data_IF_333016636501
#
_entry.id   IF_333016636501
#
_cell.length_a   1.000
_cell.length_b   1.000
_cell.length_c   1.000
_cell.angle_alpha   90.00
_cell.angle_beta   90.00
_cell.angle_gamma   90.00
#
_symmetry.space_group_name_H-M   'P 1'
#
loop_
_entity.id
_entity.type
_entity.pdbx_description
1 polymer ?
#
# COMPACT_ATOMS: atom_id res chain seq x y z
N UNK A 1 -16.01 -5.52 -2.86
CA UNK A 1 -15.11 -5.93 -1.47
C UNK A 1 -13.89 -5.98 -1.09
N UNK A 2 -12.63 -6.11 -0.15
CA UNK A 2 -11.45 -6.22 0.07
C UNK A 2 -10.87 -7.66 0.65
N UNK A 3 -10.01 -8.10 0.48
CA UNK A 3 -9.57 -9.47 0.36
C UNK A 3 -8.23 -9.35 0.72
N UNK A 4 -7.46 -9.52 1.94
CA UNK A 4 -6.02 -9.88 2.01
C UNK A 4 -5.34 -10.96 1.92
N UNK A 5 -5.06 -11.08 0.69
CA UNK A 5 -4.14 -12.12 0.34
C UNK A 5 -2.78 -11.57 0.03
N UNK A 6 -1.39 -12.03 0.70
CA UNK A 6 0.12 -11.35 0.83
C UNK A 6 0.66 -12.24 -0.79
N UNK A 7 -0.14 -12.94 -1.27
CA UNK A 7 1.36 -13.40 -2.29
C UNK A 7 0.74 -14.99 -2.72
N UNK A 8 2.03 -15.53 -3.22
CA UNK A 8 1.66 -17.14 -3.29
C UNK A 8 2.00 -17.65 -1.52
N UNK A 9 1.32 -19.12 -1.63
CA UNK A 9 1.35 -19.94 -0.14
C UNK A 9 2.52 -19.17 1.16
N UNK A 10 3.81 -19.87 0.46
CA UNK A 10 4.88 -19.28 1.59
C UNK A 10 4.60 -17.94 2.25
N UNK A 11 4.74 -17.01 1.19
CA UNK A 11 4.38 -15.59 1.73
C UNK A 11 3.27 -15.37 2.62
N UNK A 12 2.31 -15.88 2.30
CA UNK A 12 0.96 -15.13 2.99
C UNK A 12 0.87 -16.35 4.08
N UNK A 13 1.08 -17.30 4.37
CA UNK A 13 1.01 -18.28 5.58
C UNK A 13 2.15 -18.19 6.87
N UNK A 14 2.59 -17.52 6.08
CA UNK A 14 4.14 -16.54 7.08
C UNK A 14 3.64 -15.87 8.40
N UNK A 15 2.36 -14.97 7.68
CA UNK A 15 1.79 -14.18 8.45
C UNK A 15 0.45 -14.07 8.69
N UNK A 16 -0.09 -14.90 7.83
CA UNK A 16 -1.46 -15.55 7.86
C UNK A 16 -1.81 -16.67 8.26
N UNK A 17 -2.04 -16.99 9.76
CA UNK A 17 -2.47 -17.87 10.47
C UNK A 17 -4.28 -17.84 10.79
N UNK A 18 -4.47 -19.40 10.94
CA UNK A 18 -6.12 -19.14 11.73
C UNK A 18 -5.54 -19.20 13.32
N UNK A 19 -6.75 -19.38 14.52
CA UNK A 19 -6.76 -19.45 15.76
C UNK A 19 -5.55 -20.79 15.95
N UNK A 20 -5.69 -21.73 15.43
CA UNK A 20 -5.20 -22.78 15.45
C UNK A 20 -3.42 -23.00 15.11
N UNK A 21 -2.78 -21.77 14.90
CA UNK A 21 -1.93 -21.55 14.06
C UNK A 21 -1.42 -22.31 12.47
N UNK A 22 -2.61 -22.77 11.88
CA UNK A 22 -2.67 -23.27 10.95
C UNK A 22 -2.76 -22.20 9.35
N UNK A 23 -1.93 -21.89 8.45
CA UNK A 23 -2.11 -20.91 7.30
C UNK A 23 -3.42 -21.29 6.65
N UNK A 24 -3.85 -20.05 6.28
CA UNK A 24 -5.10 -19.54 5.31
C UNK A 24 -5.14 -19.41 4.16
N UNK A 25 -3.89 -19.42 3.50
CA UNK A 25 -3.69 -19.56 1.87
C UNK A 25 -5.05 -20.34 1.40
N UNK A 26 -4.93 -21.35 1.48
CA UNK A 26 -6.14 -22.11 0.43
C UNK A 26 -7.94 -21.85 1.01
N UNK A 27 -8.22 -21.40 1.71
CA UNK A 27 -9.49 -20.30 1.82
C UNK A 27 -9.25 -19.26 1.61
N UNK A 28 -8.69 -18.61 1.74
CA UNK A 28 -8.68 -17.05 1.18
C UNK A 28 -8.59 -16.95 -0.44
N UNK A 29 -7.69 -17.92 -0.88
CA UNK A 29 -7.44 -18.05 -2.13
C UNK A 29 -8.88 -18.67 -2.65
N UNK A 30 -9.62 -19.94 -2.33
CA UNK A 30 -11.02 -20.62 -2.14
C UNK A 30 -11.96 -19.03 -2.59
N UNK A 31 -11.92 -18.51 -1.60
CA UNK A 31 -12.94 -17.09 -1.12
C UNK A 31 -12.50 -16.37 -2.44
N UNK A 32 -11.40 -15.80 -2.93
CA UNK A 32 -11.47 -14.90 -3.46
C UNK A 32 -11.94 -15.63 -5.04
N UNK A 33 -11.47 -16.97 -5.44
CA UNK A 33 -11.74 -16.89 -6.97
C UNK A 33 -13.21 -17.52 -6.88
N UNK A 34 -14.01 -17.68 -5.88
CA UNK A 34 -15.52 -17.26 -5.34
C UNK A 34 -16.52 -16.18 -5.69
N UNK A 35 -15.63 -15.21 -5.82
CA UNK A 35 -16.24 -13.65 -5.67
C UNK A 35 -15.94 -13.63 -7.04
N UNK A 36 -14.99 -13.81 -7.25
CA UNK A 36 -14.81 -13.70 -9.29
C UNK A 36 -15.54 -14.31 -9.92
N UNK A 37 -15.59 -15.78 -9.54
CA UNK A 37 -16.93 -16.37 -10.23
C UNK A 37 -18.13 -16.04 -10.02
N UNK A 38 -18.29 -15.03 -9.43
CA UNK A 38 -19.99 -14.25 -9.11
C UNK A 38 -19.78 -13.02 -9.38
N UNK A 39 -18.54 -13.09 -10.40
CA UNK A 39 -18.69 -11.39 -10.54
C UNK A 39 -18.82 -9.94 -9.56
N UNK A 40 -18.27 -10.35 -8.40
CA UNK A 40 -18.16 -9.39 -7.26
C UNK A 40 -16.98 -8.80 -7.17
N UNK A 41 -16.92 -7.34 -7.52
CA UNK A 41 -15.60 -6.76 -7.08
C UNK A 41 -14.87 -6.70 -6.16
N UNK A 42 -13.58 -7.60 -6.51
CA UNK A 42 -12.83 -7.65 -4.87
C UNK A 42 -11.44 -7.18 -5.31
N UNK A 43 -10.93 -6.29 -4.55
CA UNK A 43 -9.87 -5.61 -4.82
C UNK A 43 -8.82 -6.58 -3.31
N UNK A 44 -7.53 -7.15 -3.68
CA UNK A 44 -6.44 -7.58 -3.48
C UNK A 44 -6.11 -6.48 -2.49
N UNK A 45 -5.74 -6.64 -1.15
CA UNK A 45 -4.83 -6.08 -0.12
C UNK A 45 -3.94 -6.84 0.34
N UNK A 46 -2.63 -6.35 0.39
CA UNK A 46 -1.11 -7.02 0.68
C UNK A 46 -0.47 -6.30 1.27
N UNK A 47 0.08 -6.71 2.26
CA UNK A 47 1.03 -6.52 3.31
C UNK A 47 2.34 -6.80 2.59
N UNK A 48 3.30 -5.42 2.04
CA UNK A 48 4.46 -5.66 1.93
C UNK A 48 5.23 -5.52 3.11
N UNK A 49 6.16 -6.81 3.49
CA UNK A 49 6.95 -6.75 4.50
C UNK A 49 8.41 -6.71 3.52
N UNK A 50 9.49 -7.13 4.32
CA UNK A 50 11.01 -7.02 3.89
C UNK A 50 10.96 -8.41 2.68
N UNK A 51 10.29 -9.65 3.64
CA UNK A 51 10.46 -10.25 2.57
C UNK A 51 9.42 -10.47 1.24
N UNK A 52 8.36 -9.89 1.30
CA UNK A 52 7.51 -9.49 0.74
C UNK A 52 8.16 -8.57 -0.66
N UNK A 53 8.72 -7.55 -0.33
CA UNK A 53 9.40 -6.38 -1.12
C UNK A 53 10.78 -7.26 -1.55
N UNK A 54 11.36 -8.16 -1.64
CA UNK A 54 12.07 -9.06 -2.68
C UNK A 54 11.70 -9.69 -3.06
N UNK A 55 9.97 -10.42 -3.37
CA UNK A 55 9.76 -11.00 -4.67
C UNK A 55 8.63 -10.01 -5.33
N UNK A 56 8.74 -8.89 -5.48
CA UNK A 56 7.81 -7.91 -6.05
C UNK A 56 7.40 -8.38 -7.38
N UNK A 57 8.20 -8.86 -8.43
CA UNK A 57 8.18 -9.22 -9.62
C UNK A 57 7.08 -10.83 -9.56
N UNK A 58 7.39 -11.63 -8.67
CA UNK A 58 6.85 -12.96 -8.76
C UNK A 58 5.08 -13.02 -7.86
N UNK A 59 5.25 -12.15 -7.20
CA UNK A 59 3.73 -11.26 -6.78
C UNK A 59 3.00 -10.98 -7.55
N UNK A 60 3.15 -9.87 -8.49
CA UNK A 60 2.68 -9.28 -9.54
C UNK A 60 2.54 -10.89 -10.82
N UNK A 61 2.60 -11.84 -10.62
CA UNK A 61 3.21 -12.58 -11.77
C UNK A 61 1.94 -13.24 -11.50
N UNK A 62 1.46 -13.40 -9.69
CA UNK A 62 0.71 -14.63 -9.20
C UNK A 62 -0.51 -14.27 -9.41
N UNK A 63 -0.80 -12.80 -9.16
CA UNK A 63 -1.59 -12.08 -8.99
C UNK A 63 -2.05 -11.96 -10.41
N UNK A 64 -1.71 -11.70 -11.13
CA UNK A 64 -1.69 -11.21 -12.62
C UNK A 64 -2.32 -13.51 -13.10
N UNK A 65 -1.75 -13.98 -13.25
CA UNK A 65 -2.10 -16.05 -13.24
C UNK A 65 -3.36 -15.95 -12.58
N UNK A 66 -3.54 -15.47 -11.72
CA UNK A 66 -5.05 -15.63 -10.61
C UNK A 66 -6.24 -14.82 -11.29
N UNK A 67 -5.85 -13.92 -12.27
CA UNK A 67 -7.00 -12.57 -12.84
C UNK A 67 -7.18 -11.78 -11.78
N UNK A 68 -6.35 -11.54 -10.87
CA UNK A 68 -6.91 -10.57 -9.66
C UNK A 68 -6.40 -9.28 -10.54
N UNK A 69 -6.95 -8.42 -10.90
CA UNK A 69 -6.71 -7.54 -11.46
C UNK A 69 -6.85 -6.09 -10.87
N UNK A 70 -7.32 -5.98 -9.76
CA UNK A 70 -7.11 -4.90 -8.66
C UNK A 70 -6.91 -5.09 -7.47
N UNK A 71 -5.38 -4.29 -7.35
CA UNK A 71 -4.21 -4.66 -6.00
C UNK A 71 -4.28 -3.46 -5.76
N UNK A 72 -3.79 -3.63 -4.12
CA UNK A 72 -3.53 -2.51 -3.19
C UNK A 72 -2.24 -3.31 -2.31
N UNK A 73 -1.14 -2.33 -2.16
CA UNK A 73 0.01 -2.91 -1.27
C UNK A 73 0.23 -1.47 -0.48
N UNK A 74 0.25 -2.31 0.86
CA UNK A 74 0.45 -1.65 2.47
C UNK A 74 1.88 -1.97 2.88
N UNK A 75 2.77 -0.85 3.17
CA UNK A 75 4.00 -1.09 3.36
C UNK A 75 3.72 -1.06 4.61
N UNK A 76 4.73 -2.51 5.61
CA UNK A 76 4.47 -2.92 7.19
C UNK A 76 5.65 -2.09 7.51
N UNK A 77 4.39 -1.26 8.31
CA UNK A 77 5.26 -0.12 9.18
C UNK A 77 5.59 -0.21 10.73
N UNK A 78 6.55 0.05 10.98
CA UNK A 78 7.00 -0.08 12.45
C UNK A 78 5.67 0.77 13.88
N UNK A 79 5.44 0.23 14.44
CA UNK A 79 4.70 1.14 15.40
C UNK A 79 5.24 2.43 15.81
N UNK A 80 4.45 2.95 15.69
CA UNK A 80 4.70 4.46 15.60
C UNK A 80 5.49 4.63 17.47
N UNK A 81 6.26 5.06 17.58
CA UNK A 81 7.76 5.43 18.75
C UNK A 81 8.34 4.42 18.68
N UNK A 82 8.31 3.02 17.82
CA UNK A 82 9.24 1.74 18.07
C UNK A 82 10.12 2.04 17.26
N UNK A 83 11.78 1.87 17.72
CA UNK A 83 12.79 1.74 16.94
C UNK A 83 12.08 0.82 15.34
N UNK A 84 13.08 1.78 14.62
CA UNK A 84 12.91 1.32 13.04
C UNK A 84 13.47 -0.16 12.77
N UNK A 85 12.99 -1.09 11.71
CA UNK A 85 13.06 -2.56 11.79
C UNK A 85 13.17 -3.50 13.09
N UNK A 86 12.80 -2.70 13.99
CA UNK A 86 12.66 -4.05 15.71
C UNK A 86 11.21 -4.67 15.57
N UNK A 87 10.37 -4.65 14.38
CA UNK A 87 9.44 -5.60 14.66
C UNK A 87 9.42 -6.60 13.70
N UNK A 88 8.88 -7.66 13.74
CA UNK A 88 8.92 -9.20 12.87
C UNK A 88 7.97 -8.29 11.18
N UNK A 89 8.87 -8.41 10.43
CA UNK A 89 8.23 -8.06 8.98
C UNK A 89 8.41 -6.66 8.71
N UNK A 90 9.24 -6.13 9.98
CA UNK A 90 9.50 -4.64 9.51
C UNK A 90 10.17 -4.20 8.24
N UNK A 91 9.45 -2.95 7.10
CA UNK A 91 10.00 -2.98 5.95
C UNK A 91 10.42 -2.07 5.94
N UNK A 92 12.50 -2.07 5.62
CA UNK A 92 13.48 -0.78 4.99
C UNK A 92 12.55 0.26 3.73
N UNK A 93 13.47 1.09 4.05
CA UNK A 93 12.89 2.14 2.89
C UNK A 93 13.60 1.76 1.58
N UNK A 94 14.89 1.60 1.87
CA UNK A 94 15.75 0.69 0.64
C UNK A 94 14.71 -0.62 0.02
N UNK A 95 14.12 -1.85 0.97
CA UNK A 95 13.67 -2.50 0.36
C UNK A 95 12.21 -2.35 -0.03
N UNK A 96 11.72 -1.51 0.52
CA UNK A 96 10.03 -0.78 0.11
C UNK A 96 10.63 -0.03 -1.57
N UNK A 97 11.64 0.95 -1.67
CA UNK A 97 12.00 1.43 -2.96
C UNK A 97 12.18 0.18 -4.34
N UNK A 98 12.80 -0.66 -3.63
CA UNK A 98 13.42 -1.58 -4.18
C UNK A 98 12.09 -2.14 -5.12
N UNK A 99 11.21 -2.78 -4.30
CA UNK A 99 9.79 -3.33 -4.38
C UNK A 99 8.89 -2.60 -5.47
N UNK A 100 8.67 -1.35 -4.84
CA UNK A 100 7.88 0.01 -5.53
C UNK A 100 8.82 -0.12 -7.53
N UNK A 101 9.90 -0.33 -7.29
CA UNK A 101 10.60 0.17 -8.61
C UNK A 101 10.38 -1.27 -9.44
N UNK A 102 10.49 -2.81 -8.92
CA UNK A 102 10.94 -3.80 -9.79
C UNK A 102 8.69 -3.92 -9.80
N UNK A 103 8.16 -3.70 -8.76
CA UNK A 103 6.52 -3.74 -9.33
C UNK A 103 5.74 -2.78 -10.60
N UNK A 104 6.68 -1.54 -10.01
CA UNK A 104 6.21 -0.58 -11.53
C UNK A 104 7.23 -1.19 -12.99
N UNK A 105 7.95 -1.58 -12.93
CA UNK A 105 8.32 -2.61 -13.99
C UNK A 105 7.80 -3.24 -14.55
N UNK A 106 6.93 -4.42 -13.55
CA UNK A 106 6.43 -5.13 -14.16
C UNK A 106 4.83 -4.99 -14.42
N UNK A 107 4.24 -3.83 -13.80
CA UNK A 107 2.85 -2.93 -14.22
C UNK A 107 3.15 -2.95 -15.38
N UNK A 108 4.33 -1.75 -15.89
CA UNK A 108 4.29 -0.90 -17.17
C UNK A 108 4.62 -1.73 -18.92
N UNK A 109 4.98 -2.68 -18.02
CA UNK A 109 5.35 -4.05 -19.25
C UNK A 109 4.02 -5.22 -18.97
N UNK A 110 3.29 -5.00 -18.21
CA UNK A 110 1.90 -5.94 -18.66
C UNK A 110 0.87 -4.44 -19.36
N UNK A 111 1.20 -3.37 -19.14
CA UNK A 111 0.15 -2.00 -19.67
C UNK A 111 0.86 -2.27 -20.96
N UNK A 112 2.01 -2.14 -21.11
CA UNK A 112 2.66 -2.04 -22.51
C UNK A 112 1.68 -3.00 -23.40
N UNK A 113 1.87 -4.03 -23.24
CA UNK A 113 1.02 -5.22 -23.48
C UNK A 113 -0.27 -5.43 -23.67
N UNK A 114 -1.29 -4.65 -23.33
CA UNK A 114 -2.31 -4.54 -23.54
C UNK A 114 -3.01 -4.67 -22.12
N UNK A 115 -2.42 -5.50 -21.18
CA UNK A 115 -3.13 -5.65 -20.18
C UNK A 115 -3.38 -5.01 -19.42
N UNK A 116 -4.94 -4.88 -18.90
CA UNK A 116 -5.45 -4.10 -17.89
C UNK A 116 -4.91 -4.63 -16.31
N UNK A 117 -4.67 -3.70 -15.66
CA UNK A 117 -4.39 -3.95 -14.05
C UNK A 117 -4.40 -2.91 -13.16
N UNK A 118 -4.95 -2.67 -12.55
CA UNK A 118 -5.27 -1.38 -11.63
C UNK A 118 -3.74 -1.76 -10.22
N UNK A 119 -3.26 -0.95 -10.07
CA UNK A 119 -2.58 -0.95 -8.68
C UNK A 119 -2.50 0.36 -8.04
N UNK A 120 -3.77 0.51 -7.06
CA UNK A 120 -4.12 2.04 -6.31
C UNK A 120 -2.62 2.91 -6.07
N UNK A 121 -1.91 2.53 -6.06
CA UNK A 121 -0.52 3.28 -5.57
C UNK A 121 -0.16 3.60 -6.82
N UNK A 122 -0.22 3.36 -7.91
CA UNK A 122 -0.07 3.79 -9.49
C UNK A 122 -1.00 4.53 -9.97
N UNK A 123 -2.05 4.16 -9.96
CA UNK A 123 -3.11 5.05 -10.27
C UNK A 123 -2.89 6.76 -9.29
N UNK A 124 -2.79 6.79 -7.76
CA UNK A 124 -3.00 7.63 -7.68
C UNK A 124 -1.52 8.88 -7.51
N UNK A 125 -0.21 8.23 -8.06
CA UNK A 125 0.74 8.83 -8.52
C UNK A 125 0.92 9.79 -9.70
N UNK A 126 -0.73 8.72 -10.80
CA UNK A 126 -0.69 9.14 -12.15
C UNK A 126 -1.20 10.19 -11.43
N UNK A 127 -2.73 10.06 -11.07
CA UNK A 127 -3.66 11.12 -10.75
C UNK A 127 -3.29 12.42 -9.95
N UNK A 128 -1.99 12.24 -9.21
CA UNK A 128 -1.41 13.52 -8.70
C UNK A 128 -1.08 14.28 -9.64
N UNK A 129 -0.08 13.38 -10.84
CA UNK A 129 0.90 13.84 -11.59
C UNK A 129 -0.19 15.09 -12.88
N UNK A 130 -1.60 14.67 -12.59
CA UNK A 130 -2.25 15.28 -13.53
C UNK A 130 -3.02 16.07 -12.96
N UNK A 131 -2.87 16.77 -11.58
CA UNK A 131 -3.71 17.39 -10.80
C UNK A 131 -5.20 17.09 -10.46
N UNK A 132 -5.14 15.80 -10.41
CA UNK A 132 -6.53 15.02 -10.17
C UNK A 132 -7.18 14.72 -8.83
N UNK A 133 -7.94 14.84 -7.63
CA UNK A 133 -8.14 14.35 -6.93
C UNK A 133 -7.17 13.20 -6.14
N UNK A 134 -6.77 12.70 -5.24
CA UNK A 134 -5.90 11.67 -4.80
C UNK A 134 -6.70 11.45 -3.48
N UNK A 135 -7.03 9.67 -3.31
CA UNK A 135 -7.14 9.11 -1.94
C UNK A 135 -5.94 9.46 -1.14
N UNK A 136 -6.50 9.53 0.35
CA UNK A 136 -5.43 9.28 1.18
C UNK A 136 -4.66 8.21 1.05
N UNK A 137 -3.44 8.09 1.89
CA UNK A 137 -2.53 7.04 1.69
C UNK A 137 -0.84 7.46 1.67
N UNK A 138 -0.65 8.78 2.18
CA UNK A 138 0.72 9.17 2.24
C UNK A 138 0.91 10.56 1.03
N UNK A 139 -0.19 10.28 0.34
CA UNK A 139 -0.10 10.94 -0.97
C UNK A 139 -0.32 12.58 -0.86
N UNK A 140 -0.82 13.07 0.25
CA UNK A 140 -0.51 14.60 1.12
C UNK A 140 -1.68 15.68 1.10
N UNK A 141 -2.94 14.45 0.58
CA UNK A 141 -4.41 14.86 1.00
C UNK A 141 -4.87 13.63 2.29
N UNK A 142 -5.36 14.45 3.66
CA UNK A 142 -6.17 13.74 4.11
C UNK A 142 -7.68 13.74 4.13
N UNK A 143 -8.29 13.05 3.82
CA UNK A 143 -9.82 13.18 4.01
C UNK A 143 -10.47 13.47 5.17
N UNK A 144 -11.60 13.59 5.79
CA UNK A 144 -11.70 13.32 7.03
C UNK A 144 -12.59 11.87 6.66
N UNK A 145 -11.93 11.14 8.03
CA UNK A 145 -12.27 9.58 8.09
C UNK A 145 -12.57 9.37 9.61
N UNK A 146 -13.14 8.56 9.90
CA UNK A 146 -13.30 7.87 11.28
C UNK A 146 -13.32 6.50 11.40
N UNK A 147 -12.22 6.11 12.24
CA UNK A 147 -12.09 4.29 12.88
C UNK A 147 -12.62 4.33 14.08
N UNK A 148 -13.86 3.32 13.82
CA UNK A 148 -14.06 3.21 15.69
C UNK A 148 -13.50 1.53 16.03
N UNK A 149 -13.15 1.52 17.05
CA UNK A 149 -13.12 0.55 17.50
C UNK A 149 -14.03 -0.59 18.04
N UNK A 150 -13.51 -1.94 18.22
CA UNK A 150 -14.44 -2.44 19.05
C UNK A 150 -14.91 -2.14 20.28
N UNK A 151 -14.13 -1.04 21.12
CA UNK A 151 -14.25 -0.72 22.52
C UNK A 151 -15.27 0.74 22.03
N UNK A 152 -16.10 0.78 20.96
CA UNK A 152 -16.42 1.94 20.45
C UNK A 152 -15.67 3.40 20.74
N UNK A 153 -14.16 3.02 20.83
CA UNK A 153 -13.32 4.45 20.67
C UNK A 153 -13.27 4.61 19.21
N UNK A 154 -13.05 6.15 19.24
CA UNK A 154 -13.19 6.70 17.90
C UNK A 154 -12.05 7.88 17.75
N UNK A 155 -11.21 7.06 16.35
CA UNK A 155 -10.33 7.83 15.69
C UNK A 155 -9.85 8.74 14.41
N UNK A 156 -9.17 9.63 14.33
CA UNK A 156 -9.05 10.35 12.52
C UNK A 156 -8.84 9.44 11.48
N UNK A 157 -8.22 8.50 11.91
CA UNK A 157 -7.29 7.57 10.99
C UNK A 157 -7.04 6.71 11.45
N UNK A 158 -6.95 5.31 10.84
CA UNK A 158 -6.31 4.23 10.98
C UNK A 158 -4.45 4.37 11.55
N UNK A 159 -3.78 4.87 10.46
CA UNK A 159 -2.55 5.38 11.22
C UNK A 159 -2.24 5.79 12.56
N UNK A 160 -3.34 6.51 13.55
CA UNK A 160 -3.40 7.40 14.28
C UNK A 160 -4.30 6.64 15.45
N UNK A 161 -4.62 5.61 15.09
CA UNK A 161 -5.25 4.47 16.84
C UNK A 161 -4.28 4.59 17.68
N UNK A 162 -4.00 5.86 18.55
CA UNK A 162 -2.86 6.07 19.55
C UNK A 162 -4.24 6.79 20.89
N UNK A 163 -3.96 6.49 22.34
CA UNK A 163 -4.85 7.70 23.35
C UNK A 163 -4.60 8.83 23.07
N UNK A 164 -3.72 9.03 22.82
CA UNK A 164 -3.46 11.52 22.44
C UNK A 164 -3.98 11.60 21.20
N UNK A 165 -5.18 10.75 20.21
CA UNK A 165 -5.46 11.02 19.36
C UNK A 165 -7.20 10.50 19.23
N UNK A 166 -7.66 10.04 20.26
CA UNK A 166 -8.68 9.35 20.61
C UNK A 166 -9.51 10.59 20.74
N UNK A 167 -10.82 10.40 20.18
CA UNK A 167 -11.74 11.30 19.95
C UNK A 167 -12.70 11.55 21.54
N UNK A 168 -12.28 12.39 21.92
CA UNK A 168 -12.79 12.45 23.22
C UNK A 168 -14.32 13.68 23.44
N UNK A 169 -15.14 13.60 22.44
CA UNK A 169 -16.08 14.51 22.50
C UNK A 169 -15.43 16.14 21.94
N UNK A 170 -14.16 16.38 22.28
CA UNK A 170 -13.63 17.81 21.80
C UNK A 170 -13.18 17.75 20.61
N UNK A 171 -13.03 19.24 19.57
CA UNK A 171 -12.43 18.81 18.87
C UNK A 171 -10.57 19.03 18.44
N UNK A 172 -10.47 17.86 18.08
CA UNK A 172 -9.23 18.07 17.53
C UNK A 172 -8.36 18.92 17.33
N UNK A 173 -7.26 19.43 17.87
CA UNK A 173 -6.07 20.05 17.30
C UNK A 173 -6.31 20.08 16.10
N UNK A 174 -5.97 21.17 15.24
CA UNK A 174 -5.36 20.67 13.75
C UNK A 174 -3.92 19.95 13.69
N UNK A 175 -4.29 19.40 13.03
CA UNK A 175 -2.68 18.41 12.71
C UNK A 175 -1.67 19.83 12.54
N UNK A 176 -0.88 19.73 13.46
CA UNK A 176 0.57 20.29 12.92
C UNK A 176 0.56 20.67 11.46
N UNK A 177 1.11 21.91 11.40
CA UNK A 177 1.51 22.19 9.86
C UNK A 177 2.90 21.06 9.40
N UNK A 178 2.74 20.61 8.41
CA UNK A 178 3.43 19.76 7.80
C UNK A 178 4.61 20.65 7.51
N UNK A 179 5.98 20.66 7.98
CA UNK A 179 6.86 22.22 7.89
C UNK A 179 7.28 21.00 6.47
N UNK A 180 6.91 22.31 5.39
CA UNK A 180 7.00 22.29 4.19
C UNK A 180 8.48 21.99 3.67
N UNK A 181 8.91 20.43 3.71
CA UNK A 181 9.91 20.00 2.82
C UNK A 181 9.99 21.12 1.62
N UNK A 182 10.97 22.45 1.66
CA UNK A 182 11.28 23.03 0.37
C UNK A 182 11.44 22.21 -0.59
N UNK A 183 10.46 21.96 -1.78
CA UNK A 183 10.88 21.51 -3.14
C UNK A 183 12.26 22.38 -3.70
N UNK A 184 13.71 21.89 -3.49
CA UNK A 184 14.66 22.66 -3.95
C UNK A 184 14.66 22.46 -5.81
N UNK A 185 14.19 23.39 -6.48
CA UNK A 185 13.96 23.49 -7.66
C UNK A 185 15.56 22.88 -8.27
N UNK A 186 15.54 22.38 -9.22
CA UNK A 186 16.46 21.90 -9.61
C UNK A 186 17.27 23.00 -10.01
N UNK A 187 19.06 22.86 -10.08
CA UNK A 187 19.33 23.74 -10.45
C UNK A 187 19.01 24.18 -12.15
N UNK A 188 19.44 25.54 -12.68
CA UNK A 188 19.24 25.43 -14.04
C UNK A 188 20.84 24.97 -15.00
N UNK A 189 20.11 24.19 -15.63
CA UNK A 189 20.78 23.09 -16.60
C UNK A 189 22.48 24.49 -17.34
N UNK A 190 23.36 23.95 -17.44
CA UNK A 190 24.25 24.36 -17.72
C UNK A 190 24.22 24.41 -19.48
N UNK A 191 23.78 25.84 -20.37
CA UNK A 191 24.23 26.35 -21.17
C UNK A 191 25.38 25.37 -21.68
N UNK A 192 25.53 23.99 -22.32
CA UNK A 192 26.25 24.06 -23.25
C UNK A 192 26.28 24.11 -24.74
N UNK A 193 26.67 25.47 -24.70
CA UNK A 193 27.10 26.01 -25.83
C UNK A 193 27.71 25.15 -26.75
N UNK A 194 27.08 24.40 -27.73
CA UNK A 194 27.38 23.18 -28.59
C UNK A 194 26.36 23.69 -30.35
N UNK A 195 27.09 24.03 -31.16
CA UNK A 195 26.57 24.52 -32.61
C UNK A 195 26.59 23.31 -33.22
N UNK A 196 25.77 22.74 -33.17
CA UNK A 196 24.98 22.22 -34.51
C UNK A 196 23.22 21.26 -34.07
#
# INVERSE_FOLDING_TARGET
MVLSLDGPRDLHDANRVDASDHGTFDVVLAAARLLKRRDVPCNILTVVTEATASRAKELFSFFMAQGFLYQQYIPCLDPLGAPRGGCPGSLTPAGYRRFLTDLFDAWDKARLLGRFVYIRYFENLAARLLGQPVECCGMGGCAPQLVVEADGSVYPCDFYMLDDYRYTGRPAPPPAPQSGGSVQKPPPEADDGSPY
#
